data_IF_054080318635
#
_entry.id   IF_054080318635
#
_cell.length_a   1.000
_cell.length_b   1.000
_cell.length_c   1.000
_cell.angle_alpha   90.00
_cell.angle_beta   90.00
_cell.angle_gamma   90.00
#
_symmetry.space_group_name_H-M   'P 1'
#
loop_
_entity.id
_entity.type
_entity.pdbx_description
1 polymer ?
#
# COMPACT_ATOMS: atom_id res chain seq x y z
N UNK A 1 -20.51 -12.11 -7.77
CA UNK A 1 -19.29 -10.81 -7.97
C UNK A 1 -19.12 -10.02 -7.43
N UNK A 2 -20.23 -9.66 -6.66
CA UNK A 2 -20.19 -8.61 -5.87
C UNK A 2 -18.77 -8.59 -4.69
N UNK A 3 -19.33 -9.77 -3.82
CA UNK A 3 -18.36 -10.00 -3.01
C UNK A 3 -16.98 -9.97 -3.26
N UNK A 4 -16.48 -10.68 -4.63
CA UNK A 4 -15.12 -10.76 -5.00
C UNK A 4 -14.52 -9.21 -4.94
N UNK A 5 -15.26 -8.41 -5.85
CA UNK A 5 -14.67 -7.18 -6.52
C UNK A 5 -14.66 -6.16 -4.80
N UNK A 6 -15.09 -6.44 -3.75
CA UNK A 6 -14.98 -5.53 -2.09
C UNK A 6 -13.85 -6.38 -1.46
N UNK A 7 -13.37 -7.30 -2.22
CA UNK A 7 -12.23 -7.52 -1.88
C UNK A 7 -11.09 -7.06 -1.64
N UNK A 8 -10.78 -6.32 -2.78
CA UNK A 8 -9.99 -5.33 -3.60
C UNK A 8 -9.55 -3.99 -2.58
N UNK A 9 -10.46 -3.90 -1.45
CA UNK A 9 -10.62 -3.13 -0.37
C UNK A 9 -8.61 -2.66 0.18
N UNK A 10 -8.28 -4.33 0.43
CA UNK A 10 -7.03 -4.66 0.70
C UNK A 10 -6.04 -3.26 0.47
N UNK A 11 -5.99 -2.98 -0.81
CA UNK A 11 -5.29 -2.38 -1.42
C UNK A 11 -5.11 -0.83 -1.09
N UNK A 12 -6.81 -0.58 -0.88
CA UNK A 12 -6.82 1.22 -0.36
C UNK A 12 -5.85 0.91 1.38
N UNK A 13 -6.30 -0.28 1.52
CA UNK A 13 -5.95 -0.35 3.08
C UNK A 13 -4.47 0.12 3.36
N UNK A 14 -4.06 -0.81 2.50
CA UNK A 14 -2.55 -0.41 2.33
C UNK A 14 -1.57 0.71 1.83
N UNK A 15 -2.48 1.62 1.21
CA UNK A 15 -2.44 3.12 0.41
C UNK A 15 -2.47 3.84 1.31
N UNK A 16 -3.14 3.70 2.01
CA UNK A 16 -3.93 4.43 3.46
C UNK A 16 -3.09 4.34 4.68
N UNK A 17 -2.88 3.02 5.24
CA UNK A 17 -1.40 3.08 5.95
C UNK A 17 -0.29 3.40 5.48
N UNK A 18 0.08 3.35 4.39
CA UNK A 18 1.44 3.84 4.03
C UNK A 18 1.41 5.19 4.02
N UNK A 19 0.73 5.80 2.93
CA UNK A 19 1.01 7.86 3.79
C UNK A 19 0.74 7.88 5.59
N UNK A 20 -0.42 7.45 5.82
CA UNK A 20 -0.02 7.82 7.23
C UNK A 20 1.54 7.22 7.85
N UNK A 21 1.41 5.81 8.30
CA UNK A 21 3.35 5.96 8.69
C UNK A 21 4.30 6.48 8.20
N UNK A 22 4.09 6.62 6.79
CA UNK A 22 4.91 7.92 6.26
C UNK A 22 5.18 8.96 6.81
N UNK A 23 3.53 9.35 7.18
CA UNK A 23 3.39 11.15 7.60
C UNK A 23 3.70 10.69 9.21
N UNK A 24 3.38 9.87 9.76
CA UNK A 24 4.08 9.65 11.07
C UNK A 24 5.42 9.73 11.49
N UNK A 25 6.39 9.47 10.26
CA UNK A 25 7.72 9.04 10.47
C UNK A 25 8.14 10.55 10.49
N UNK A 26 7.81 11.41 9.48
CA UNK A 26 8.23 12.84 9.21
C UNK A 26 7.46 13.72 10.69
N UNK A 27 6.69 13.56 11.46
CA UNK A 27 6.22 14.13 12.15
C UNK A 27 7.17 13.47 13.04
N UNK A 28 7.43 12.15 13.82
CA UNK A 28 8.25 11.49 14.49
C UNK A 28 9.87 12.72 14.85
N UNK A 29 10.35 13.18 13.19
CA UNK A 29 11.40 13.85 13.29
C UNK A 29 11.32 15.65 13.02
N UNK A 30 10.03 15.92 13.19
CA UNK A 30 9.86 17.16 13.08
C UNK A 30 8.48 17.23 13.33
N UNK A 31 7.98 17.25 14.37
CA UNK A 31 6.37 17.75 14.92
C UNK A 31 5.51 19.09 14.22
N UNK A 32 6.42 19.87 13.31
CA UNK A 32 5.70 20.76 12.44
C UNK A 32 5.20 20.73 10.97
N UNK A 33 6.07 19.25 10.23
CA UNK A 33 5.99 18.77 9.29
C UNK A 33 6.86 19.18 8.78
N UNK A 34 7.78 20.68 8.89
CA UNK A 34 9.12 21.09 8.50
C UNK A 34 10.07 20.19 7.57
N UNK A 35 10.32 20.39 6.08
CA UNK A 35 11.46 19.62 6.06
C UNK A 35 12.21 20.72 5.10
N UNK A 36 13.00 20.87 4.88
CA UNK A 36 14.11 21.18 4.08
C UNK A 36 14.61 20.64 2.62
N UNK A 37 14.54 21.16 1.79
CA UNK A 37 14.89 20.57 0.36
C UNK A 37 15.32 19.31 0.63
N UNK A 38 16.59 19.30 1.00
CA UNK A 38 17.39 18.28 1.60
C UNK A 38 16.83 17.30 2.12
N UNK A 39 15.94 17.36 3.23
CA UNK A 39 15.25 16.56 3.85
C UNK A 39 13.74 15.64 3.08
N UNK A 40 13.38 16.70 2.23
CA UNK A 40 12.42 16.11 1.27
C UNK A 40 13.12 14.83 0.19
N UNK A 41 14.82 15.17 -0.40
CA UNK A 41 15.19 14.54 -1.33
C UNK A 41 15.43 13.36 -0.21
N UNK A 42 15.98 13.63 0.80
CA UNK A 42 16.60 12.32 1.46
C UNK A 42 15.80 11.27 1.96
N UNK A 43 14.51 11.91 2.60
CA UNK A 43 13.15 11.10 2.52
C UNK A 43 12.65 10.34 1.18
N UNK A 44 12.57 10.92 0.25
CA UNK A 44 12.00 9.99 -0.99
C UNK A 44 13.23 9.16 -1.12
N UNK A 45 14.06 9.11 -1.38
CA UNK A 45 15.19 8.42 -1.90
C UNK A 45 15.67 7.19 -0.73
N UNK A 46 15.28 7.50 0.86
CA UNK A 46 15.07 6.64 1.68
C UNK A 46 14.14 5.76 1.69
N UNK A 47 13.12 6.23 1.44
CA UNK A 47 11.98 5.10 1.16
C UNK A 47 11.67 4.55 -0.30
N UNK A 48 12.24 5.04 -1.17
CA UNK A 48 12.12 4.46 -2.60
C UNK A 48 13.00 3.31 -2.66
N UNK A 49 14.30 3.37 -1.56
CA UNK A 49 15.35 2.27 -1.58
C UNK A 49 15.18 1.42 -0.38
N UNK A 50 13.98 1.88 0.45
CA UNK A 50 13.51 0.81 0.94
C UNK A 50 12.16 -0.04 0.53
N UNK A 51 11.48 0.74 0.22
CA UNK A 51 10.86 -0.30 -0.75
C UNK A 51 11.12 -1.29 -1.91
N UNK A 52 11.97 -1.34 -2.35
CA UNK A 52 13.19 -1.79 -3.52
C UNK A 52 13.87 -2.80 -2.78
N UNK A 53 14.42 -2.42 -1.46
CA UNK A 53 15.54 -3.65 -0.95
C UNK A 53 14.46 -4.66 -0.24
N UNK A 54 12.90 -3.96 -0.01
CA UNK A 54 11.96 -5.07 0.16
C UNK A 54 11.79 -6.24 -0.60
N UNK A 55 11.59 -5.51 -1.71
CA UNK A 55 10.96 -6.21 -2.82
C UNK A 55 12.10 -6.80 -3.51
N UNK A 56 12.97 -6.55 -4.24
CA UNK A 56 14.33 -7.23 -4.97
C UNK A 56 14.43 -8.95 -4.98
N UNK A 57 14.63 -9.23 -3.00
CA UNK A 57 14.72 -10.81 -2.36
C UNK A 57 13.46 -11.34 -3.47
N UNK A 58 11.96 -10.96 -2.77
CA UNK A 58 10.55 -11.80 -4.03
C UNK A 58 10.94 -11.70 -5.24
N UNK A 59 11.24 -10.49 -5.96
CA UNK A 59 11.38 -10.34 -7.20
C UNK A 59 12.51 -11.52 -8.10
N UNK A 60 13.37 -11.37 -7.86
CA UNK A 60 14.21 -12.48 -7.66
C UNK A 60 14.18 -13.47 -7.83
N UNK A 61 13.81 -13.96 -6.53
CA UNK A 61 12.91 -15.51 -6.55
C UNK A 61 11.75 -15.51 -7.54
N UNK A 62 11.26 -14.69 -7.68
CA UNK A 62 10.16 -15.08 -8.36
C UNK A 62 10.42 -15.25 -10.17
N UNK A 63 11.27 -14.46 -10.49
CA UNK A 63 11.80 -14.59 -11.48
C UNK A 63 12.95 -15.94 -12.59
N UNK A 64 13.71 -16.42 -11.19
CA UNK A 64 13.84 -17.56 -11.06
C UNK A 64 13.02 -18.83 -10.92
N UNK A 65 12.14 -18.83 -10.62
CA UNK A 65 11.25 -19.86 -10.71
C UNK A 65 10.45 -20.05 -11.68
N UNK A 66 9.93 -18.44 -12.18
CA UNK A 66 9.44 -18.36 -13.18
C UNK A 66 9.74 -19.12 -14.83
N UNK A 67 10.88 -18.36 -14.59
CA UNK A 67 12.44 -18.74 -15.75
C UNK A 67 12.00 -21.13 -15.99
N UNK A 68 12.20 -21.49 -14.24
CA UNK A 68 12.01 -23.04 -14.55
C UNK A 68 10.72 -23.57 -14.81
N UNK A 69 9.81 -22.47 -15.02
CA UNK A 69 8.55 -23.05 -15.65
C UNK A 69 8.02 -22.42 -16.51
N UNK A 70 9.19 -22.31 -17.28
CA UNK A 70 8.84 -21.29 -18.70
C UNK A 70 8.07 -20.68 -19.27
N UNK A 71 7.75 -19.48 -17.89
CA UNK A 71 6.90 -18.66 -17.56
C UNK A 71 7.54 -17.34 -17.79
N UNK A 72 7.26 -16.05 -18.81
CA UNK A 72 7.54 -15.21 -19.55
C UNK A 72 6.46 -14.34 -19.72
N UNK A 73 6.53 -12.90 -19.40
CA UNK A 73 5.41 -12.07 -19.53
C UNK A 73 6.02 -10.55 -20.45
N UNK A 74 7.25 -10.24 -20.16
CA UNK A 74 8.11 -9.26 -20.98
C UNK A 74 8.17 -8.75 -21.84
N UNK A 75 7.36 -9.79 -22.78
CA UNK A 75 7.25 -9.23 -24.48
C UNK A 75 8.24 -10.12 -25.32
N UNK A 76 8.54 -9.73 -27.02
CA UNK A 76 8.90 -10.34 -27.49
C UNK A 76 9.66 -9.26 -28.01
N UNK A 77 11.48 -9.93 -27.71
CA UNK A 77 12.59 -8.95 -28.29
C UNK A 77 13.59 -8.76 -27.16
N UNK A 78 14.42 -8.85 -27.28
CA UNK A 78 15.98 -8.95 -26.48
C UNK A 78 15.51 -7.14 -25.52
N UNK A 79 15.74 -6.55 -26.40
CA UNK A 79 15.30 -4.84 -25.60
C UNK A 79 14.34 -4.69 -24.91
N UNK A 80 13.25 -5.17 -25.64
CA UNK A 80 12.31 -4.84 -25.09
C UNK A 80 11.93 -5.85 -23.61
N UNK A 81 12.14 -6.86 -23.63
CA UNK A 81 12.54 -7.78 -22.83
C UNK A 81 13.40 -6.72 -21.32
N UNK A 82 14.34 -6.47 -21.64
CA UNK A 82 15.48 -5.96 -20.66
C UNK A 82 14.49 -4.92 -20.09
N UNK A 83 13.99 -3.96 -21.38
CA UNK A 83 13.75 -2.79 -20.41
C UNK A 83 12.49 -3.27 -19.70
N UNK A 84 11.75 -3.62 -19.86
CA UNK A 84 10.69 -3.85 -19.61
C UNK A 84 10.88 -5.06 -18.28
N UNK A 85 11.88 -5.78 -18.03
CA UNK A 85 12.38 -6.30 -16.68
C UNK A 85 13.10 -5.38 -15.76
N UNK A 86 13.95 -4.79 -16.18
CA UNK A 86 14.47 -3.12 -15.41
C UNK A 86 12.87 -1.94 -14.67
N UNK A 87 12.63 -1.61 -15.39
CA UNK A 87 11.52 -1.34 -15.24
C UNK A 87 10.69 -1.68 -14.05
N UNK A 88 10.47 -3.16 -14.36
CA UNK A 88 9.56 -3.88 -13.30
C UNK A 88 10.54 -3.90 -11.86
N UNK A 89 11.60 -4.09 -11.85
CA UNK A 89 12.37 -4.50 -10.83
C UNK A 89 12.09 -3.30 -10.16
N UNK A 90 12.67 -2.12 -11.05
CA UNK A 90 12.33 -0.30 -10.43
C UNK A 90 10.80 -0.34 -9.83
N UNK A 91 9.87 -1.23 -10.50
CA UNK A 91 8.64 -0.72 -9.60
C UNK A 91 7.52 0.47 -10.28
N UNK A 92 8.16 0.63 -11.90
CA UNK A 92 7.74 2.03 -12.57
C UNK A 92 6.71 1.40 -13.71
N UNK A 93 6.82 -0.14 -14.10
CA UNK A 93 6.15 -0.69 -15.09
C UNK A 93 4.76 0.13 -15.21
N UNK A 94 4.05 0.61 -14.11
CA UNK A 94 2.68 0.95 -14.74
C UNK A 94 2.70 2.68 -14.76
N UNK A 95 3.82 3.55 -14.50
CA UNK A 95 4.19 4.88 -15.09
C UNK A 95 3.92 4.75 -16.52
N UNK A 96 4.99 3.51 -17.00
CA UNK A 96 5.11 3.13 -18.95
C UNK A 96 4.75 2.54 -19.51
N UNK A 97 3.52 2.18 -18.71
CA UNK A 97 2.86 1.07 -19.18
C UNK A 97 2.57 -0.21 -20.54
N UNK A 98 4.34 -0.41 -19.19
CA UNK A 98 4.80 -1.92 -19.96
C UNK A 98 4.33 -2.99 -19.03
N UNK A 99 4.94 -4.15 -19.78
CA UNK A 99 4.37 -5.20 -19.82
C UNK A 99 5.39 -5.69 -17.99
N UNK A 100 4.41 -6.53 -17.18
CA UNK A 100 5.38 -7.02 -16.18
C UNK A 100 5.17 -9.09 -15.70
N UNK A 101 5.77 -8.93 -14.97
CA UNK A 101 6.00 -10.78 -14.75
C UNK A 101 4.64 -11.18 -14.12
N UNK A 102 3.58 -9.97 -13.45
CA UNK A 102 2.68 -10.15 -12.67
C UNK A 102 1.85 -9.07 -12.25
N UNK A 103 0.46 -9.07 -13.32
CA UNK A 103 -0.32 -7.50 -13.36
C UNK A 103 -0.51 -7.04 -11.66
N UNK A 104 -0.47 -8.15 -10.58
CA UNK A 104 -0.69 -7.31 -9.15
C UNK A 104 0.64 -6.06 -9.06
N UNK A 105 2.04 -6.58 -8.93
CA UNK A 105 3.22 -5.61 -8.76
C UNK A 105 2.75 -3.98 -8.93
N UNK A 106 1.45 -4.16 -9.78
CA UNK A 106 1.37 -2.81 -10.26
C UNK A 106 1.22 -1.59 -9.31
N UNK A 107 1.30 -2.23 -8.06
CA UNK A 107 0.83 -1.76 -6.58
C UNK A 107 2.43 -0.90 -6.19
N UNK A 108 3.01 -1.44 -6.71
CA UNK A 108 4.67 -0.52 -6.41
C UNK A 108 5.04 0.36 -7.41
N UNK A 109 4.26 0.64 -8.63
CA UNK A 109 4.34 2.16 -9.02
C UNK A 109 3.05 2.76 -8.30
N UNK A 110 2.48 2.76 -7.61
CA UNK A 110 1.30 3.67 -7.08
C UNK A 110 1.94 4.11 -5.77
N UNK A 111 3.12 2.95 -4.52
CA UNK A 111 3.55 2.86 -3.59
C UNK A 111 4.84 4.26 -4.16
N UNK A 112 5.62 3.79 -5.19
CA UNK A 112 6.29 4.96 -5.63
C UNK A 112 6.00 6.18 -6.02
N UNK A 113 4.37 6.66 -6.49
CA UNK A 113 3.60 7.69 -6.52
C UNK A 113 3.86 8.32 -5.16
N UNK A 114 3.17 7.48 -4.19
CA UNK A 114 2.74 7.92 -3.02
C UNK A 114 4.09 8.76 -2.42
N UNK A 115 5.29 7.76 -2.52
CA UNK A 115 6.91 8.83 -1.67
C UNK A 115 7.26 9.73 -2.29
N UNK A 116 7.17 10.04 -3.45
CA UNK A 116 7.48 11.19 -4.11
C UNK A 116 6.25 11.94 -4.19
N UNK A 117 5.16 12.05 -4.48
CA UNK A 117 3.92 13.06 -3.95
C UNK A 117 3.84 13.58 -2.53
N UNK A 118 4.11 12.72 -1.58
CA UNK A 118 3.83 13.20 -0.22
C UNK A 118 4.46 14.08 0.47
N UNK A 119 6.02 14.63 0.02
CA UNK A 119 6.49 15.76 0.15
C UNK A 119 6.06 17.04 -0.10
N UNK A 120 5.39 17.04 -1.22
CA UNK A 120 4.49 18.08 -1.97
C UNK A 120 2.86 18.08 -1.28
N UNK A 121 2.38 17.36 -1.10
CA UNK A 121 1.16 16.78 -0.29
C UNK A 121 1.01 17.52 0.96
N UNK A 122 2.39 17.00 1.76
CA UNK A 122 2.62 17.66 3.05
C UNK A 122 2.97 19.35 2.90
N UNK A 123 3.45 20.06 2.00
CA UNK A 123 3.82 21.52 1.88
C UNK A 123 2.63 22.04 1.80
N UNK A 124 1.55 21.17 0.89
CA UNK A 124 0.10 22.02 0.78
C UNK A 124 -0.74 21.87 1.61
N UNK A 125 -0.55 20.95 2.41
CA UNK A 125 -1.40 20.55 3.70
C UNK A 125 -0.93 21.37 4.85
N UNK A 126 0.20 21.81 4.93
CA UNK A 126 1.03 23.29 5.79
C UNK A 126 0.25 24.09 5.72
N UNK A 127 -0.03 24.24 3.92
CA UNK A 127 -1.16 25.94 3.45
C UNK A 127 -2.22 26.29 4.04
N UNK A 128 -2.85 25.15 3.64
CA UNK A 128 -4.41 24.96 3.20
C UNK A 128 -5.00 23.76 4.66
N UNK A 129 -4.18 23.31 5.76
CA UNK A 129 -4.87 22.36 6.38
C UNK A 129 -5.89 21.29 6.11
N UNK A 130 -7.00 21.46 6.90
CA UNK A 130 -7.79 20.20 6.27
C UNK A 130 -8.23 20.32 5.06
N UNK A 131 -8.23 22.17 4.69
CA UNK A 131 -8.84 22.16 3.11
C UNK A 131 -8.05 21.36 1.81
N UNK A 132 -6.86 20.39 2.28
CA UNK A 132 -6.47 20.11 1.05
C UNK A 132 -7.38 18.75 0.50
N UNK A 133 -8.58 18.69 1.66
CA UNK A 133 -9.20 17.01 0.82
C UNK A 133 -10.02 17.81 0.27
N UNK A 134 -11.01 18.57 0.58
CA UNK A 134 -11.82 19.16 -0.71
C UNK A 134 -10.90 19.62 -2.20
N UNK A 135 -10.22 20.14 -1.89
CA UNK A 135 -9.46 20.68 -2.85
C UNK A 135 -8.79 19.31 -4.05
N UNK A 136 -8.32 18.18 -3.19
CA UNK A 136 -7.68 17.35 -4.30
C UNK A 136 -8.65 16.12 -4.82
N UNK A 137 -10.16 16.30 -3.56
CA UNK A 137 -11.16 15.84 -4.24
C UNK A 137 -11.95 16.69 -5.61
N UNK A 138 -12.04 18.10 -5.94
CA UNK A 138 -12.01 18.97 -6.71
C UNK A 138 -10.74 18.61 -7.71
N UNK A 139 -9.88 18.79 -7.91
CA UNK A 139 -8.81 18.22 -8.49
C UNK A 139 -8.85 17.07 -9.19
N UNK A 140 -9.45 15.92 -8.62
CA UNK A 140 -9.93 14.63 -9.41
C UNK A 140 -10.84 14.70 -10.02
N UNK A 141 -12.13 15.58 -9.63
CA UNK A 141 -13.27 15.30 -10.52
C UNK A 141 -12.96 16.02 -12.12
N UNK A 142 -11.91 16.96 -11.60
CA UNK A 142 -12.08 17.48 -13.15
C UNK A 142 -10.67 16.96 -13.90
N UNK A 143 -9.83 16.58 -13.10
CA UNK A 143 -8.47 16.53 -14.21
C UNK A 143 -8.74 14.32 -13.95
N UNK A 144 -9.21 13.69 -13.58
CA UNK A 144 -9.79 12.43 -14.11
C UNK A 144 -10.53 11.92 -14.79
N UNK A 145 -10.59 11.62 -16.24
CA UNK A 145 -11.37 11.43 -17.36
C UNK A 145 -11.40 9.79 -16.78
N UNK A 146 -10.78 8.61 -16.49
CA UNK A 146 -10.77 7.50 -16.53
C UNK A 146 -10.30 7.22 -15.27
N UNK A 147 -10.85 6.20 -14.84
CA UNK A 147 -10.57 5.40 -12.93
C UNK A 147 -9.69 4.59 -13.17
N UNK A 148 -8.57 4.62 -13.18
CA UNK A 148 -7.70 3.53 -13.52
C UNK A 148 -7.37 2.89 -12.05
N UNK A 149 -5.81 2.40 -11.89
CA UNK A 149 -5.62 1.73 -10.64
C UNK A 149 -4.45 2.60 -9.68
N UNK A 150 -4.50 3.76 -10.35
CA UNK A 150 -2.98 4.62 -10.03
C UNK A 150 -4.02 5.56 -9.93
N UNK A 151 -4.40 6.31 -10.13
CA UNK A 151 -5.54 7.35 -9.69
C UNK A 151 -6.79 7.23 -8.62
N UNK A 152 -7.09 5.75 -8.66
CA UNK A 152 -8.35 5.26 -7.41
C UNK A 152 -8.37 5.69 -6.29
N UNK A 153 -6.68 5.59 -5.66
CA UNK A 153 -6.38 5.90 -4.45
C UNK A 153 -5.81 7.08 -3.84
N UNK A 154 -5.72 8.17 -5.01
CA UNK A 154 -5.10 9.10 -4.41
C UNK A 154 -5.66 10.27 -3.82
N UNK A 155 -6.95 10.13 -3.25
CA UNK A 155 -7.65 11.20 -1.75
C UNK A 155 -7.42 10.41 -0.64
N UNK A 156 -6.56 8.78 -0.69
CA UNK A 156 -6.19 8.84 0.46
C UNK A 156 -4.73 9.12 0.93
N UNK A 157 -4.10 9.96 -0.10
CA UNK A 157 -2.75 11.02 0.29
C UNK A 157 -3.24 11.73 1.78
N UNK A 158 -4.01 12.92 0.97
CA UNK A 158 -4.86 13.97 2.20
C UNK A 158 -5.63 13.41 3.31
N UNK A 159 -6.13 12.38 3.55
CA UNK A 159 -6.70 11.57 4.05
C UNK A 159 -5.90 11.08 5.32
N UNK A 160 -4.85 10.57 5.03
CA UNK A 160 -3.34 9.49 5.58
C UNK A 160 -2.69 11.06 6.21
N UNK A 161 -2.52 12.27 5.70
CA UNK A 161 -2.17 13.29 5.98
C UNK A 161 -2.78 13.63 7.74
N UNK A 162 -3.86 14.13 7.18
CA UNK A 162 -5.13 14.70 8.46
C UNK A 162 -5.34 13.52 9.27
N UNK A 163 -5.58 12.35 9.32
CA UNK A 163 -5.52 11.61 9.90
C UNK A 163 -4.19 10.91 11.04
N UNK A 164 -3.33 11.42 10.15
CA UNK A 164 -2.07 11.13 11.30
C UNK A 164 -1.76 12.53 12.04
N UNK A 165 -1.69 13.55 11.65
CA UNK A 165 -1.64 14.88 12.24
C UNK A 165 -2.34 15.27 13.47
N UNK A 166 -3.70 14.82 12.90
CA UNK A 166 -4.48 15.43 13.92
C UNK A 166 -5.44 14.48 14.96
N UNK A 167 -4.54 13.48 14.76
CA UNK A 167 -4.38 12.12 15.53
C UNK A 167 -6.22 11.36 15.69
N UNK A 168 -6.74 11.35 14.45
CA UNK A 168 -8.20 11.73 13.99
C UNK A 168 -8.65 10.34 14.82
N UNK A 169 -7.90 8.72 14.26
CA UNK A 169 -8.30 7.41 15.11
C UNK A 169 -8.37 7.49 16.49
N UNK A 170 -7.13 8.64 17.44
CA UNK A 170 -7.48 8.29 18.90
C UNK A 170 -8.41 8.69 18.90
N UNK A 171 -9.42 10.26 18.52
CA UNK A 171 -10.18 11.47 18.68
C UNK A 171 -11.81 10.24 18.22
N UNK A 172 -11.48 9.64 17.72
CA UNK A 172 -12.81 9.16 16.66
C UNK A 172 -12.72 7.66 17.94
N UNK A 173 -11.92 6.96 18.39
CA UNK A 173 -11.87 6.41 19.61
C UNK A 173 -12.35 6.85 20.76
N UNK A 174 -11.83 7.62 21.00
CA UNK A 174 -12.36 8.55 22.37
C UNK A 174 -13.77 8.81 22.02
N UNK A 175 -14.42 9.65 21.00
CA UNK A 175 -15.55 9.69 20.94
C UNK A 175 -16.65 8.39 20.75
N UNK A 176 -16.62 7.38 20.43
CA UNK A 176 -17.06 6.29 20.19
C UNK A 176 -17.66 6.02 21.75
N UNK A 177 -16.44 6.05 22.84
CA UNK A 177 -16.47 5.29 24.25
C UNK A 177 -16.66 6.72 25.23
N UNK A 178 -16.89 7.88 24.71
CA UNK A 178 -17.67 8.84 25.50
C UNK A 178 -18.67 8.27 26.37
N UNK A 179 -19.25 7.93 25.97
CA UNK A 179 -20.66 7.58 26.69
C UNK A 179 -20.86 6.10 26.82
N UNK A 180 -21.36 4.83 27.41
CA UNK A 180 -21.27 3.54 27.33
C UNK A 180 -22.53 3.33 26.59
N UNK A 181 -23.44 4.38 27.08
CA UNK A 181 -25.42 3.79 26.12
C UNK A 181 -25.23 4.28 25.14
N UNK A 182 -24.33 5.50 24.49
CA UNK A 182 -24.24 5.80 23.16
C UNK A 182 -22.99 5.41 21.78
N UNK A 183 -22.36 4.69 23.16
CA UNK A 183 -20.84 3.70 22.29
C UNK A 183 -22.00 2.90 21.40
N UNK A 184 -22.70 1.90 21.42
CA UNK A 184 -23.35 1.49 20.62
C UNK A 184 -24.35 1.69 19.29
N UNK A 185 -24.87 2.87 19.78
CA UNK A 185 -25.42 4.05 18.51
C UNK A 185 -24.37 4.51 17.83
N UNK A 186 -23.53 4.78 17.91
CA UNK A 186 -22.34 5.73 17.43
C UNK A 186 -21.69 4.52 16.57
N UNK A 187 -21.54 2.86 16.70
CA UNK A 187 -21.09 1.83 15.93
C UNK A 187 -21.82 1.49 15.21
N UNK A 188 -23.17 1.58 15.60
CA UNK A 188 -24.29 0.73 14.60
C UNK A 188 -23.85 1.82 13.38
N UNK A 189 -23.82 3.11 13.71
CA UNK A 189 -23.99 4.33 12.66
C UNK A 189 -22.57 4.26 11.51
N UNK A 190 -21.23 3.77 12.14
CA UNK A 190 -19.83 3.87 11.43
C UNK A 190 -20.13 1.96 10.94
N UNK A 191 -20.73 1.40 11.34
CA UNK A 191 -21.45 -0.20 10.77
C UNK A 191 -22.22 0.08 9.28
N UNK A 192 -23.44 1.07 9.60
CA UNK A 192 -24.19 0.91 8.68
C UNK A 192 -23.42 2.09 7.51
N UNK A 193 -22.81 3.13 7.86
CA UNK A 193 -22.05 3.94 6.86
C UNK A 193 -21.25 2.84 5.84
N UNK A 194 -20.35 2.25 6.72
CA UNK A 194 -19.52 1.16 5.85
C UNK A 194 -20.33 0.46 5.24
N UNK A 195 -21.68 -0.30 5.33
CA UNK A 195 -22.46 -0.72 4.45
C UNK A 195 -23.11 -0.20 3.18
N UNK A 196 -23.66 1.07 3.55
CA UNK A 196 -23.92 2.18 2.46
C UNK A 196 -22.97 2.32 1.92
N UNK A 197 -21.43 2.56 1.62
CA UNK A 197 -20.62 2.85 0.76
C UNK A 197 -20.18 1.49 0.27
N UNK A 198 -20.02 0.13 0.66
CA UNK A 198 -19.71 -0.77 -0.05
C UNK A 198 -21.20 -0.84 -0.99
N UNK A 199 -22.18 -1.53 -0.72
CA UNK A 199 -23.25 -0.94 -1.68
C UNK A 199 -23.08 0.06 -2.91
N UNK A 200 -22.80 1.43 -2.57
CA UNK A 200 -22.55 2.24 -3.52
C UNK A 200 -21.41 2.10 -4.15
N UNK A 201 -20.56 1.34 -4.13
CA UNK A 201 -19.42 0.98 -4.85
C UNK A 201 -19.32 0.85 -5.63
N UNK A 202 -20.21 -0.71 -6.41
CA UNK A 202 -20.57 -1.02 -7.73
C UNK A 202 -21.90 -0.62 -8.08
N UNK A 203 -22.75 0.11 -7.22
CA UNK A 203 -23.83 1.03 -7.80
C UNK A 203 -23.75 1.63 -8.69
N UNK A 204 -24.67 1.92 -10.08
CA UNK A 204 -23.88 2.44 -11.53
C UNK A 204 -24.00 4.02 -11.10
N UNK A 205 -24.93 4.50 -10.24
CA UNK A 205 -24.76 5.93 -9.94
C UNK A 205 -23.31 6.13 -8.84
N UNK A 206 -23.07 5.12 -8.20
CA UNK A 206 -22.11 5.63 -7.23
C UNK A 206 -20.76 5.52 -7.98
N UNK A 207 -20.15 4.64 -8.95
CA UNK A 207 -19.60 4.00 -9.93
C UNK A 207 -19.47 6.00 -10.48
N UNK A 208 -20.41 6.03 -11.14
CA UNK A 208 -20.56 7.09 -12.05
C UNK A 208 -20.25 8.45 -11.32
N UNK A 209 -20.80 8.90 -9.67
CA UNK A 209 -20.47 10.28 -9.31
C UNK A 209 -19.98 10.21 -7.99
N UNK A 210 -19.46 9.06 -7.33
CA UNK A 210 -18.70 9.23 -6.37
C UNK A 210 -17.61 8.00 -6.46
N UNK A 211 -17.27 7.52 -7.20
CA UNK A 211 -16.07 5.84 -7.35
C UNK A 211 -14.85 6.83 -6.40
N UNK A 212 -14.30 7.67 -6.40
CA UNK A 212 -13.26 7.78 -6.50
C UNK A 212 -13.16 8.24 -4.51
N UNK A 213 -14.17 8.86 -4.03
CA UNK A 213 -14.81 9.30 -2.66
C UNK A 213 -14.69 7.93 -1.66
N UNK A 214 -15.53 6.98 -2.47
CA UNK A 214 -16.07 5.91 -1.62
C UNK A 214 -14.79 4.82 -1.91
N UNK A 215 -14.00 4.38 -2.72
CA UNK A 215 -12.96 3.93 -2.63
C UNK A 215 -11.77 4.60 -1.86
N UNK A 216 -11.65 5.97 -1.41
CA UNK A 216 -10.67 6.35 -0.34
C UNK A 216 -11.23 6.04 0.97
N UNK A 217 -12.69 5.75 0.97
CA UNK A 217 -13.37 5.86 2.43
C UNK A 217 -13.78 4.57 3.05
N UNK A 218 -13.71 3.73 2.08
CA UNK A 218 -13.65 2.06 2.71
C UNK A 218 -12.84 1.75 3.37
N UNK A 219 -11.59 1.87 2.86
CA UNK A 219 -10.66 1.12 3.60
C UNK A 219 -10.36 2.11 4.94
N UNK A 220 -10.11 3.60 4.86
CA UNK A 220 -10.26 4.30 6.41
C UNK A 220 -10.94 3.98 7.46
N UNK A 221 -12.59 3.75 7.08
CA UNK A 221 -13.72 2.86 7.75
C UNK A 221 -13.31 1.52 8.45
N UNK A 222 -12.76 0.60 7.35
CA UNK A 222 -12.42 -0.81 7.57
C UNK A 222 -11.33 -0.79 8.86
N UNK A 223 -9.87 0.14 8.70
CA UNK A 223 -9.34 0.59 9.26
C UNK A 223 -9.32 1.12 10.96
N UNK A 224 -10.51 1.95 10.64
CA UNK A 224 -11.24 2.04 11.84
C UNK A 224 -11.74 1.05 12.84
N UNK A 225 -12.70 0.74 12.13
CA UNK A 225 -13.86 -0.78 12.59
C UNK A 225 -12.48 -1.79 12.98
N UNK A 226 -11.45 -2.03 12.54
CA UNK A 226 -10.45 -3.34 13.14
C UNK A 226 -9.98 -2.61 14.18
N UNK A 227 -9.66 -1.14 14.23
CA UNK A 227 -8.56 -0.43 15.34
C UNK A 227 -10.13 -0.58 16.37
N UNK A 228 -11.28 -0.55 16.59
CA UNK A 228 -12.03 -0.61 17.66
C UNK A 228 -12.02 -1.78 18.48
N UNK A 229 -12.43 -3.06 17.24
CA UNK A 229 -12.55 -4.65 17.32
C UNK A 229 -10.85 -4.70 18.49
N UNK A 230 -10.17 -4.60 17.61
CA UNK A 230 -8.78 -5.20 18.19
C UNK A 230 -7.75 -4.31 19.15
N UNK A 231 -8.22 -3.15 19.46
CA UNK A 231 -7.24 -2.38 20.26
C UNK A 231 -6.58 -3.03 21.88
N UNK A 232 -7.65 -4.16 22.06
CA UNK A 232 -7.65 -4.30 23.66
C UNK A 232 -7.27 -5.86 23.73
N UNK A 233 -7.06 -6.81 22.36
CA UNK A 233 -6.91 -8.02 22.04
C UNK A 233 -5.73 -8.35 22.30
N UNK A 234 -4.96 -8.64 22.99
CA UNK A 234 -3.51 -8.83 23.16
C UNK A 234 -3.14 -10.25 22.39
N UNK A 235 -3.94 -11.28 22.58
CA UNK A 235 -3.63 -12.84 22.02
C UNK A 235 -4.17 -12.70 20.39
N UNK A 236 -4.90 -11.74 20.09
CA UNK A 236 -5.13 -11.55 18.61
C UNK A 236 -3.70 -10.73 18.10
N UNK A 237 -3.20 -10.12 18.80
CA UNK A 237 -2.52 -8.60 18.10
C UNK A 237 -1.34 -9.35 17.42
N UNK A 238 -0.66 -10.58 18.15
CA UNK A 238 0.27 -11.22 18.09
C UNK A 238 0.17 -11.83 16.68
N UNK A 239 -0.90 -12.76 17.10
CA UNK A 239 -0.71 -13.54 15.27
C UNK A 239 -0.98 -12.34 14.24
N UNK A 240 -1.76 -11.27 14.28
CA UNK A 240 -1.97 -10.15 13.25
C UNK A 240 -0.22 -9.84 13.44
N UNK A 241 0.16 -9.36 14.06
CA UNK A 241 1.80 -8.73 13.77
C UNK A 241 2.70 -9.53 13.39
N UNK A 242 2.24 -10.93 13.80
CA UNK A 242 3.30 -12.15 12.78
C UNK A 242 2.87 -11.67 10.87
N UNK A 243 1.64 -12.04 10.95
CA UNK A 243 1.15 -12.17 9.51
C UNK A 243 1.65 -10.69 8.73
N UNK A 244 1.47 -9.66 9.84
CA UNK A 244 1.96 -7.82 9.44
C UNK A 244 3.85 -8.13 8.97
N UNK A 245 3.78 -8.89 9.31
CA UNK A 245 5.60 -8.81 9.35
C UNK A 245 6.20 -9.61 8.22
N UNK A 246 5.07 -10.14 7.89
CA UNK A 246 5.16 -11.11 6.41
C UNK A 246 4.79 -10.89 5.34
N UNK A 247 3.39 -9.55 5.51
CA UNK A 247 2.86 -9.63 4.56
C UNK A 247 2.93 -8.77 2.92
N UNK A 248 4.06 -8.32 2.97
CA UNK A 248 5.04 -7.58 1.90
C UNK A 248 5.34 -8.78 1.42
N UNK A 249 6.10 -9.57 1.82
CA UNK A 249 6.95 -11.18 0.76
C UNK A 249 5.35 -12.21 0.43
N UNK A 250 4.39 -11.88 1.18
CA UNK A 250 3.35 -12.89 0.94
C UNK A 250 2.55 -11.97 -0.40
N UNK A 251 2.66 -10.83 -0.23
CA UNK A 251 1.81 -9.97 -1.47
C UNK A 251 2.48 -9.98 -2.84
N UNK A 252 3.61 -10.08 -2.93
CA UNK A 252 4.74 -10.13 -3.42
C UNK A 252 4.45 -11.54 -4.68
N UNK A 253 4.26 -12.65 -4.11
CA UNK A 253 4.56 -13.58 -4.59
C UNK A 253 2.63 -14.79 -4.29
N UNK A 254 1.70 -14.07 -3.71
CA UNK A 254 0.20 -14.99 -3.50
C UNK A 254 -0.27 -15.14 -5.13
N UNK A 255 0.25 -14.25 -6.05
CA UNK A 255 -0.13 -14.39 -7.61
C UNK A 255 0.61 -15.39 -8.19
N UNK A 256 1.83 -15.52 -8.04
CA UNK A 256 2.70 -16.94 -8.64
C UNK A 256 2.03 -18.08 -7.92
N UNK A 257 1.70 -18.23 -7.25
CA UNK A 257 0.97 -19.83 -6.73
C UNK A 257 -0.59 -19.68 -6.83
N UNK A 258 -1.19 -18.77 -7.12
CA UNK A 258 -2.58 -18.53 -7.48
C UNK A 258 -2.77 -19.02 -8.71
N UNK A 259 -2.29 -18.28 -9.97
CA UNK A 259 -2.58 -17.92 -11.45
C UNK A 259 -1.50 -18.46 -11.89
N UNK A 260 -0.44 -18.72 -11.94
CA UNK A 260 0.69 -18.48 -12.05
C UNK A 260 1.34 -19.92 -12.45
N UNK A 261 1.92 -20.36 -11.74
CA UNK A 261 2.63 -21.78 -10.95
C UNK A 261 1.84 -23.10 -10.67
N UNK A 262 0.88 -22.49 -10.05
CA UNK A 262 -0.08 -23.79 -9.18
C UNK A 262 -1.45 -23.61 -9.32
N UNK A 263 -1.84 -22.91 -10.51
CA UNK A 263 -3.59 -22.46 -10.97
C UNK A 263 -4.13 -23.72 -10.63
N UNK A 264 -3.48 -24.96 -11.44
CA UNK A 264 -4.91 -25.96 -11.25
C UNK A 264 -5.04 -26.39 -9.94
N UNK A 265 -3.76 -26.82 -9.18
CA UNK A 265 -3.74 -26.81 -7.53
C UNK A 265 -4.57 -26.25 -6.86
N UNK A 266 -4.47 -24.70 -6.66
CA UNK A 266 -5.06 -23.45 -6.06
C UNK A 266 -6.44 -23.89 -6.28
N UNK A 267 -6.69 -24.14 -7.58
CA UNK A 267 -8.12 -24.28 -7.95
C UNK A 267 -9.03 -25.49 -7.92
N UNK A 268 -8.27 -26.50 -7.44
CA UNK A 268 -8.61 -27.68 -7.39
C UNK A 268 -9.61 -28.18 -6.34
N UNK A 269 -9.23 -27.09 -4.99
CA UNK A 269 -10.22 -26.93 -3.76
C UNK A 269 -11.62 -26.44 -3.74
N UNK A 270 -12.27 -25.96 -4.75
CA UNK A 270 -13.29 -25.49 -5.44
C UNK A 270 -13.78 -24.13 -4.65
N UNK A 271 -13.74 -24.47 -2.94
CA UNK A 271 -14.26 -23.48 -2.03
C UNK A 271 -13.65 -22.27 -1.81
N UNK A 272 -13.90 -21.15 -2.03
CA UNK A 272 -13.24 -19.79 -1.69
C UNK A 272 -12.16 -19.94 -0.27
N UNK A 273 -13.16 -20.49 0.76
CA UNK A 273 -11.90 -20.37 2.14
C UNK A 273 -11.01 -21.56 2.33
N UNK A 274 -11.18 -22.30 1.24
CA UNK A 274 -9.94 -23.59 1.76
C UNK A 274 -8.85 -23.14 0.61
N UNK A 275 -8.98 -22.61 -0.44
CA UNK A 275 -8.32 -21.49 -1.26
C UNK A 275 -7.58 -20.29 -0.65
N UNK A 276 -8.28 -19.38 0.15
CA UNK A 276 -7.10 -18.41 0.94
C UNK A 276 -6.32 -19.35 1.91
N UNK A 277 -7.22 -20.36 2.69
CA UNK A 277 -6.46 -21.22 3.70
C UNK A 277 -4.40 -21.37 3.02
N UNK A 278 -5.04 -22.55 2.04
CA UNK A 278 -3.77 -22.81 1.16
C UNK A 278 -2.86 -22.09 0.61
N UNK A 279 -3.59 -20.57 0.05
CA UNK A 279 -2.77 -19.59 -0.17
C UNK A 279 -2.32 -18.96 0.70
N UNK A 280 -2.35 -18.68 2.17
CA UNK A 280 -2.03 -17.93 3.23
C UNK A 280 -0.89 -19.12 3.68
N UNK A 281 -1.20 -20.41 3.96
CA UNK A 281 -0.39 -20.99 4.27
C UNK A 281 0.80 -21.42 3.78
N UNK A 282 0.76 -21.45 2.55
CA UNK A 282 2.03 -21.47 1.43
C UNK A 282 2.55 -20.21 0.73
N UNK A 283 2.13 -19.32 0.97
CA UNK A 283 2.70 -17.46 1.33
C UNK A 283 3.71 -17.48 2.37
N UNK A 284 2.90 -18.08 3.50
CA UNK A 284 3.50 -18.00 4.64
C UNK A 284 4.89 -17.83 4.92
N UNK A 285 4.91 -19.39 4.60
CA UNK A 285 5.83 -20.80 4.89
C UNK A 285 7.19 -20.02 3.80
N UNK A 286 6.72 -19.56 1.90
CA UNK A 286 8.02 -19.03 1.31
C UNK A 286 8.32 -17.58 1.92
N UNK A 287 7.37 -16.48 2.44
CA UNK A 287 7.89 -15.57 3.52
C UNK A 287 8.73 -15.76 4.19
N UNK A 288 8.84 -16.57 5.28
CA UNK A 288 9.85 -17.01 6.52
C UNK A 288 11.18 -17.89 5.66
N UNK A 289 10.83 -18.26 4.45
CA UNK A 289 12.37 -19.12 4.05
C UNK A 289 12.90 -17.99 3.27
N UNK A 290 12.28 -16.84 2.72
CA UNK A 290 12.76 -15.89 1.91
C UNK A 290 13.69 -14.65 3.50
N UNK A 291 12.95 -14.69 4.51
CA UNK A 291 13.49 -13.99 5.52
C UNK A 291 14.36 -14.37 6.03
N UNK A 292 14.32 -15.68 6.18
CA UNK A 292 15.79 -16.54 6.58
C UNK A 292 17.05 -16.48 5.85
N UNK A 293 16.50 -16.49 4.46
CA UNK A 293 17.60 -16.33 3.33
C UNK A 293 18.29 -14.35 3.41
N UNK A 294 17.28 -13.47 3.59
CA UNK A 294 17.86 -12.01 3.99
C UNK A 294 18.83 -12.32 5.02
N UNK A 295 18.66 -12.77 5.68
CA UNK A 295 19.14 -12.72 7.38
C UNK A 295 20.76 -13.41 7.30
N UNK A 296 20.80 -14.89 6.30
CA UNK A 296 22.09 -15.52 6.27
C UNK A 296 22.95 -14.42 5.38
N UNK A 297 22.59 -13.47 4.27
CA UNK A 297 23.60 -13.03 3.19
C UNK A 297 23.51 -10.91 3.86
N UNK A 298 22.70 -11.01 5.11
CA UNK A 298 23.18 -9.85 5.98
C UNK A 298 22.57 -8.85 5.05
N UNK A 299 21.39 -8.77 4.19
CA UNK A 299 20.47 -7.86 3.38
C UNK A 299 20.12 -6.79 4.68
N UNK A 300 19.63 -6.94 4.99
CA UNK A 300 19.18 -5.76 6.29
C UNK A 300 20.45 -4.63 6.46
N UNK A 301 21.67 -4.98 6.64
CA UNK A 301 22.70 -4.23 6.72
C UNK A 301 23.31 -3.53 5.76
N UNK A 302 23.59 -4.92 4.35
CA UNK A 302 23.63 -3.83 3.18
C UNK A 302 22.69 -2.77 2.87
N UNK A 303 21.22 -3.09 3.03
CA UNK A 303 20.47 -2.23 2.47
C UNK A 303 19.97 -0.79 3.63
N UNK A 304 20.98 -1.33 4.59
CA UNK A 304 21.14 0.26 5.71
C UNK A 304 22.16 0.69 4.82
N UNK A 305 23.56 0.43 4.55
CA UNK A 305 24.49 0.58 3.89
C UNK A 305 24.14 1.77 2.68
N UNK A 306 23.09 0.95 1.93
CA UNK A 306 22.67 2.10 0.84
C UNK A 306 22.07 2.92 1.22
N UNK A 307 21.53 2.84 1.75
CA UNK A 307 20.50 4.15 2.70
C UNK A 307 21.70 5.44 3.00
N UNK A 308 22.53 4.97 3.63
CA UNK A 308 23.53 6.18 4.26
C UNK A 308 24.48 6.56 3.65
N UNK A 309 24.94 6.11 2.29
CA UNK A 309 25.85 6.34 1.28
C UNK A 309 24.83 7.04 -0.01
N UNK A 310 23.27 6.41 0.24
CA UNK A 310 22.79 7.54 -0.82
C UNK A 310 22.75 9.30 0.18
N UNK A 311 22.19 8.96 1.34
CA UNK A 311 22.09 9.96 2.17
C UNK A 311 23.16 10.93 2.24
N UNK A 312 24.41 10.16 2.49
CA UNK A 312 25.74 11.07 2.54
C UNK A 312 25.71 11.99 1.27
N UNK A 313 25.49 11.24 -0.01
CA UNK A 313 25.57 12.24 -1.67
C UNK A 313 24.71 13.05 -1.69
N UNK A 314 23.81 12.54 -1.24
CA UNK A 314 22.69 13.97 -1.38
C UNK A 314 22.87 15.63 -0.33
N UNK A 315 23.76 14.91 0.57
CA UNK A 315 24.36 15.83 1.82
C UNK A 315 25.40 16.87 0.68
N UNK A 316 26.21 16.03 0.23
CA UNK A 316 26.86 16.71 -0.63
C UNK A 316 26.94 17.88 -1.44
N UNK A 317 25.67 17.28 -2.34
CA UNK A 317 25.17 17.58 -3.54
C UNK A 317 24.59 19.22 -3.37
N UNK A 318 23.74 19.07 -2.11
CA UNK A 318 22.74 20.27 -1.84
C UNK A 318 23.50 21.37 -1.25
N UNK A 319 24.82 21.13 -0.61
CA UNK A 319 25.68 21.64 0.26
C UNK A 319 26.82 22.58 -1.04
N UNK A 320 26.57 22.02 -2.79
CA UNK A 320 27.45 22.79 -3.75
C UNK A 320 26.41 23.29 -4.39
N UNK A 321 25.33 23.62 -3.95
CA UNK A 321 24.64 25.03 -5.40
C UNK A 321 23.64 25.38 -4.47
#
# INVERSE_FOLDING_TARGET
MFISDSMNICVGMFAFLSVFGMTLTIKNKNLNLDLTIKEKIQFVAGRYIGLLGGFWIPFFFCQIVSAFMSYDEYGQGIVNHVCNFILDMFGLSSFFDTPMLTTTWWYLSLTVLFIVVLPFAIALYKKYSILIIPLTIICLLLGVEEVDNMNRWLLVIPLGICFADLKWFQKIYQWIRLNKVTCWIKRVIIYFIFIVLIYLRPHPWGWAHIRLIVNSLIPVIMILILYDCFYKKRKINSIFEFLGRHSANMFYIHTFIREIWFNKLTYSFRYAGLILIFLLIVTICLSILIEYFKKLIRWNDKLRRMKEICSQKIGQLTERG
#
